data_IF_872143205205
#
_entry.id   IF_872143205205
#
_cell.length_a   1.000
_cell.length_b   1.000
_cell.length_c   1.000
_cell.angle_alpha   90.00
_cell.angle_beta   90.00
_cell.angle_gamma   90.00
#
_symmetry.space_group_name_H-M   'P 1'
#
loop_
_entity.id
_entity.type
_entity.pdbx_description
1 polymer ?
#
# COMPACT_ATOMS: atom_id res chain seq x y z
N UNK A 1 -3.48 -11.89 -15.75
CA UNK A 1 -4.04 -10.10 -15.73
C UNK A 1 -5.22 -9.15 -15.66
N UNK A 2 -5.12 -8.99 -14.54
CA UNK A 2 -6.37 -8.31 -14.00
C UNK A 2 -6.27 -6.90 -13.56
N UNK A 3 -6.57 -6.38 -13.48
CA UNK A 3 -6.30 -4.22 -12.84
C UNK A 3 -6.62 -4.76 -11.51
N UNK A 4 -7.39 -5.84 -10.60
CA UNK A 4 -8.56 -5.71 -9.47
C UNK A 4 -7.53 -4.89 -8.44
N UNK A 5 -6.24 -5.68 -8.32
CA UNK A 5 -5.05 -5.75 -7.47
C UNK A 5 -4.62 -4.51 -7.76
N UNK A 6 -4.09 -3.88 -8.81
CA UNK A 6 -3.42 -2.50 -9.35
C UNK A 6 -4.39 -1.32 -8.31
N UNK A 7 -5.83 -1.56 -8.93
CA UNK A 7 -7.46 -0.71 -8.48
C UNK A 7 -7.15 -0.67 -7.05
N UNK A 8 -7.43 -1.69 -6.24
CA UNK A 8 -7.22 -1.84 -5.14
C UNK A 8 -6.07 -1.55 -4.10
N UNK A 9 -4.82 -1.53 -4.62
CA UNK A 9 -3.57 -1.09 -4.05
C UNK A 9 -3.54 0.34 -4.52
N UNK A 10 -3.67 1.07 -5.40
CA UNK A 10 -3.69 2.46 -5.46
C UNK A 10 -4.98 3.23 -4.89
N UNK A 11 -5.93 2.70 -4.17
CA UNK A 11 -6.96 3.03 -3.56
C UNK A 11 -6.24 2.56 -2.18
N UNK A 12 -5.91 1.61 -1.56
CA UNK A 12 -5.36 1.69 -0.16
C UNK A 12 -4.18 2.69 -0.33
N UNK A 13 -3.09 3.10 -0.95
CA UNK A 13 -2.45 4.18 -0.55
C UNK A 13 -2.78 5.18 -1.23
N UNK A 14 -3.68 5.68 -1.40
CA UNK A 14 -4.04 6.98 -1.38
C UNK A 14 -5.12 6.84 0.08
N UNK A 15 -5.60 5.76 0.20
CA UNK A 15 -6.62 6.09 1.61
C UNK A 15 -5.05 6.12 2.97
N UNK A 16 -4.34 5.39 2.66
CA UNK A 16 -2.96 5.68 3.82
C UNK A 16 -2.35 7.22 3.61
N UNK A 17 -2.24 7.64 2.65
CA UNK A 17 -1.52 9.47 2.34
C UNK A 17 -2.29 10.26 3.23
N UNK A 18 -3.99 9.86 3.04
CA UNK A 18 -4.91 10.75 3.27
C UNK A 18 -4.90 10.57 4.91
N UNK A 19 -5.10 9.15 5.35
CA UNK A 19 -4.95 9.43 7.02
C UNK A 19 -3.91 9.94 7.39
N UNK A 20 -2.33 9.99 6.45
CA UNK A 20 -1.83 10.35 7.39
C UNK A 20 -1.24 12.02 7.07
N UNK A 21 -1.69 12.50 5.93
CA UNK A 21 -1.65 13.95 5.47
C UNK A 21 -2.86 14.70 5.88
N UNK A 22 -3.69 14.31 6.11
CA UNK A 22 -5.11 14.73 6.13
C UNK A 22 -6.02 14.55 4.40
N UNK A 23 -6.92 14.34 4.04
CA UNK A 23 -7.88 15.06 2.74
C UNK A 23 -7.13 16.54 2.43
N UNK A 24 -6.76 15.57 0.54
CA UNK A 24 -7.09 17.01 -0.23
C UNK A 24 -6.95 16.61 -1.45
N UNK A 25 -8.04 17.39 -2.39
CA UNK A 25 -8.50 17.12 -3.46
C UNK A 25 -7.08 17.54 -4.77
N UNK A 26 -6.37 17.01 -4.94
CA UNK A 26 -5.18 17.15 -5.77
C UNK A 26 -4.67 15.57 -6.57
N UNK A 27 -4.04 15.77 -7.33
CA UNK A 27 -3.02 14.72 -7.97
C UNK A 27 -2.17 14.10 -7.65
N UNK A 28 -2.44 12.78 -7.45
CA UNK A 28 -1.61 12.03 -6.88
C UNK A 28 -0.45 11.66 -7.82
N UNK A 29 0.37 11.07 -7.38
CA UNK A 29 1.85 10.41 -8.04
C UNK A 29 2.30 9.48 -7.10
N UNK A 30 2.24 8.11 -7.86
CA UNK A 30 2.78 7.06 -7.17
C UNK A 30 3.65 6.84 -7.76
N UNK A 31 5.16 6.14 -7.30
CA UNK A 31 6.22 5.39 -8.12
C UNK A 31 6.35 3.86 -7.73
N UNK A 32 6.10 3.08 -8.96
CA UNK A 32 6.09 1.58 -8.95
C UNK A 32 7.53 1.31 -9.59
N UNK A 33 8.03 0.23 -9.25
CA UNK A 33 9.12 -0.59 -10.05
C UNK A 33 8.20 -1.60 -11.02
N UNK A 34 8.96 -2.12 -11.99
CA UNK A 34 8.13 -2.96 -13.47
C UNK A 34 7.87 -4.71 -12.34
N UNK A 35 8.94 -4.55 -11.36
CA UNK A 35 8.54 -5.74 -10.71
C UNK A 35 7.29 -5.73 -9.59
N UNK A 36 7.04 -4.63 -9.22
CA UNK A 36 6.04 -4.62 -8.57
C UNK A 36 4.32 -4.49 -9.46
N UNK A 37 4.45 -3.70 -10.27
CA UNK A 37 3.54 -3.15 -11.52
C UNK A 37 3.15 -5.10 -11.99
N UNK A 38 4.34 -5.96 -12.46
CA UNK A 38 4.23 -7.22 -12.70
C UNK A 38 3.79 -7.76 -11.64
N UNK A 39 3.64 -7.66 -10.05
CA UNK A 39 2.92 -8.72 -9.22
C UNK A 39 1.41 -8.20 -9.12
N UNK A 40 1.53 -7.02 -8.94
CA UNK A 40 -0.16 -6.49 -8.84
C UNK A 40 -1.20 -6.85 -10.00
N UNK A 41 -0.64 -6.90 -11.40
CA UNK A 41 -0.95 -7.05 -12.69
C UNK A 41 -1.16 -8.59 -13.60
N UNK A 42 -0.27 -9.63 -12.65
CA UNK A 42 -0.14 -11.16 -12.24
C UNK A 42 0.20 -10.85 -14.16
N UNK A 43 1.27 -10.60 -14.25
CA UNK A 43 2.07 -10.12 -15.64
C UNK A 43 3.81 -10.32 -15.24
N UNK A 44 4.28 -10.76 -16.57
CA UNK A 44 5.60 -11.54 -16.92
C UNK A 44 6.34 -9.59 -17.46
N UNK A 45 5.52 -9.00 -17.62
CA UNK A 45 5.96 -7.79 -18.63
C UNK A 45 7.27 -6.90 -18.28
N UNK A 46 8.13 -7.21 -19.97
CA UNK A 46 9.09 -5.93 -20.09
C UNK A 46 8.45 -4.83 -19.67
N UNK A 47 9.68 -3.40 -19.56
CA UNK A 47 8.49 -2.12 -19.66
C UNK A 47 8.12 -1.42 -20.72
N UNK A 48 8.57 -2.29 -21.75
CA UNK A 48 7.68 -1.45 -22.69
C UNK A 48 6.59 -2.53 -22.75
N UNK A 49 6.37 -3.28 -22.55
CA UNK A 49 4.77 -4.04 -22.61
C UNK A 49 4.06 -3.46 -21.51
N UNK A 50 4.70 -3.16 -20.16
CA UNK A 50 3.76 -2.45 -18.97
C UNK A 50 3.64 -1.53 -19.28
N UNK A 51 3.84 -0.39 -20.24
CA UNK A 51 3.14 0.93 -20.86
C UNK A 51 2.00 0.66 -21.56
N UNK A 52 1.92 -0.36 -22.38
CA UNK A 52 0.87 -0.76 -22.89
C UNK A 52 -0.13 -1.49 -22.30
N UNK A 53 0.39 -2.10 -21.46
CA UNK A 53 -0.84 -2.42 -20.49
C UNK A 53 -1.23 -1.74 -19.54
N UNK A 54 -0.42 -0.70 -18.63
CA UNK A 54 -1.31 0.70 -18.33
C UNK A 54 -2.17 1.08 -19.18
N UNK A 55 -1.74 1.62 -20.43
CA UNK A 55 -2.40 2.58 -20.99
C UNK A 55 -4.01 1.67 -21.17
N UNK A 56 -3.85 0.65 -21.28
CA UNK A 56 -5.54 -0.47 -21.01
C UNK A 56 -6.27 -0.44 -19.78
N UNK A 57 -5.86 0.46 -19.15
CA UNK A 57 -7.26 0.42 -18.06
C UNK A 57 -8.56 0.45 -18.29
N UNK A 58 -9.12 -0.45 -17.52
CA UNK A 58 -10.42 -0.84 -17.99
C UNK A 58 -11.67 0.53 -17.04
N UNK A 59 -12.58 0.56 -17.83
CA UNK A 59 -13.44 1.48 -17.62
C UNK A 59 -13.74 1.81 -16.27
N UNK A 60 -14.16 0.27 -15.60
CA UNK A 60 -14.25 0.00 -14.52
C UNK A 60 -13.59 0.51 -12.84
N UNK A 61 -12.14 0.63 -13.36
CA UNK A 61 -11.11 1.30 -13.04
C UNK A 61 -11.25 3.14 -12.85
N UNK A 62 -11.56 3.67 -14.21
CA UNK A 62 -10.84 4.55 -14.59
C UNK A 62 -12.30 5.60 -13.75
N UNK A 63 -13.30 4.81 -13.88
CA UNK A 63 -14.85 5.53 -13.70
C UNK A 63 -14.29 5.83 -12.05
N UNK A 64 -13.37 5.48 -11.32
CA UNK A 64 -13.09 5.09 -9.67
C UNK A 64 -12.27 6.33 -9.64
N UNK A 65 -10.94 6.07 -10.50
CA UNK A 65 -9.59 6.78 -9.95
C UNK A 65 -9.39 7.82 -10.85
N UNK A 66 -9.79 8.25 -12.28
CA UNK A 66 -9.96 8.56 -13.39
C UNK A 66 -9.16 7.57 -14.42
N UNK A 67 -8.44 8.93 -15.55
CA UNK A 67 -7.92 8.51 -16.28
C UNK A 67 -6.64 8.37 -15.90
N UNK A 68 -5.43 7.88 -15.27
CA UNK A 68 -4.35 7.23 -15.10
C UNK A 68 -3.22 7.82 -15.71
N UNK A 69 -2.48 9.56 -15.60
CA UNK A 69 -1.67 9.59 -16.61
C UNK A 69 -0.01 8.55 -16.45
N UNK A 70 -0.08 7.49 -17.44
CA UNK A 70 1.62 7.14 -17.15
C UNK A 70 2.57 7.54 -17.56
N UNK A 71 3.94 7.48 -16.79
CA UNK A 71 5.04 7.59 -17.31
C UNK A 71 6.20 6.87 -17.04
N UNK A 72 7.05 6.88 -17.48
CA UNK A 72 8.42 5.78 -17.34
C UNK A 72 9.56 6.43 -17.66
N UNK A 73 10.89 6.18 -16.93
CA UNK A 73 12.50 6.29 -16.51
C UNK A 73 12.77 4.94 -16.37
N UNK A 74 13.15 4.26 -17.26
CA UNK A 74 14.13 3.12 -17.32
C UNK A 74 12.81 1.95 -16.59
N UNK A 75 13.03 1.12 -15.78
CA UNK A 75 12.00 0.44 -14.51
C UNK A 75 11.21 0.96 -13.28
N UNK A 76 10.91 2.23 -13.63
CA UNK A 76 10.10 3.19 -12.87
C UNK A 76 9.10 3.52 -13.70
N UNK A 77 7.87 3.16 -13.17
CA UNK A 77 6.90 4.41 -13.42
C UNK A 77 6.25 5.46 -12.53
N UNK A 78 5.29 6.20 -12.85
CA UNK A 78 4.94 7.34 -12.59
C UNK A 78 3.44 6.86 -12.72
N UNK A 79 2.34 6.61 -12.31
CA UNK A 79 0.81 6.33 -12.48
C UNK A 79 0.22 7.98 -11.29
N UNK A 80 0.11 8.76 -12.02
CA UNK A 80 -0.61 10.43 -11.65
C UNK A 80 -1.63 9.98 -12.03
N UNK A 81 -2.74 10.31 -10.42
CA UNK A 81 -3.67 9.94 -10.68
C UNK A 81 -4.56 11.21 -10.42
N UNK A 82 -5.48 11.60 -11.20
CA UNK A 82 -6.12 12.85 -11.00
C UNK A 82 -6.80 13.11 -9.81
N UNK A 83 -7.54 14.42 -9.86
CA UNK A 83 -8.01 14.94 -8.88
C UNK A 83 -9.68 14.45 -8.17
N UNK A 84 -9.70 13.58 -9.04
CA UNK A 84 -11.63 13.09 -8.93
C UNK A 84 -11.03 11.75 -8.37
N UNK A 85 -10.01 11.06 -8.75
CA UNK A 85 -9.41 9.56 -7.70
C UNK A 85 -9.08 9.64 -6.35
N UNK A 86 -8.69 10.72 -6.03
CA UNK A 86 -8.56 11.36 -4.68
C UNK A 86 -9.70 11.35 -3.99
N UNK A 87 -10.54 12.06 -4.69
CA UNK A 87 -11.95 12.67 -3.86
C UNK A 87 -12.93 11.58 -3.85
N UNK A 88 -12.80 10.24 -5.16
CA UNK A 88 -13.13 9.11 -4.95
C UNK A 88 -12.99 8.23 -3.53
N UNK A 89 -12.07 8.57 -3.95
CA UNK A 89 -11.47 7.42 -2.17
C UNK A 89 -11.68 7.99 -1.14
N UNK A 90 -11.73 9.38 -0.99
CA UNK A 90 -11.98 9.73 0.28
C UNK A 90 -13.54 9.55 0.48
N UNK A 91 -14.33 9.98 -0.35
CA UNK A 91 -15.90 9.93 0.00
C UNK A 91 -16.03 8.50 0.34
N UNK A 92 -15.49 7.39 -0.70
CA UNK A 92 -16.14 6.00 -0.29
C UNK A 92 -15.19 5.21 1.23
N UNK A 93 -14.34 5.92 1.44
CA UNK A 93 -13.80 5.52 2.60
C UNK A 93 -12.92 5.84 3.64
N UNK A 94 -13.07 7.45 3.50
CA UNK A 94 -12.97 8.36 4.81
C UNK A 94 -12.50 7.99 6.21
N UNK A 95 -11.96 8.23 6.78
CA UNK A 95 -11.66 8.18 8.67
C UNK A 95 -12.23 6.74 9.37
N UNK A 96 -11.87 5.39 8.40
CA UNK A 96 -12.64 4.28 8.68
C UNK A 96 -11.87 3.12 8.58
N UNK A 97 -11.25 1.92 9.06
CA UNK A 97 -10.67 0.73 8.88
C UNK A 97 -9.50 0.73 9.26
N UNK A 98 -8.69 -0.45 9.44
CA UNK A 98 -7.55 -0.63 10.23
C UNK A 98 -6.64 0.39 9.78
N UNK A 99 -6.21 0.72 8.54
CA UNK A 99 -4.72 2.04 8.39
C UNK A 99 -5.31 2.90 9.38
N UNK A 100 -6.34 3.57 9.21
CA UNK A 100 -6.61 5.01 9.94
C UNK A 100 -5.88 4.38 11.35
N UNK A 101 -7.09 3.56 11.80
CA UNK A 101 -6.36 3.15 13.50
C UNK A 101 -5.35 3.17 14.12
N UNK A 102 -3.78 2.30 12.91
CA UNK A 102 -2.65 1.80 13.08
C UNK A 102 -2.06 3.48 12.72
N UNK A 103 -2.20 4.07 11.77
CA UNK A 103 -1.88 5.94 12.11
C UNK A 103 -1.92 6.39 13.25
N UNK A 104 -3.29 6.65 13.38
CA UNK A 104 -3.45 7.55 14.77
C UNK A 104 -2.49 7.16 15.69
N UNK A 105 -2.88 5.44 16.28
CA UNK A 105 -1.70 5.29 17.37
C UNK A 105 -0.64 5.11 16.95
N UNK A 106 0.14 5.33 15.69
CA UNK A 106 1.41 5.11 15.75
C UNK A 106 1.91 6.94 16.11
N UNK A 107 1.01 7.99 15.82
CA UNK A 107 0.86 8.96 16.05
C UNK A 107 1.19 9.46 17.25
N UNK A 108 1.18 8.79 18.09
CA UNK A 108 0.62 8.81 19.35
C UNK A 108 2.10 9.13 19.75
N UNK A 109 2.60 9.69 21.22
CA UNK A 109 4.02 10.17 21.35
C UNK A 109 4.74 8.69 22.60
N UNK A 110 4.21 7.66 22.80
CA UNK A 110 4.29 6.85 23.37
C UNK A 110 3.83 5.34 22.55
N UNK A 111 3.67 5.52 21.31
CA UNK A 111 3.26 4.07 20.90
C UNK A 111 4.17 3.09 20.84
N UNK A 112 4.26 1.82 21.11
CA UNK A 112 4.90 0.57 20.94
C UNK A 112 4.92 -0.63 20.34
N UNK A 113 5.34 -1.41 19.89
CA UNK A 113 5.49 -2.58 19.09
C UNK A 113 4.35 -3.40 19.64
N UNK A 114 4.14 -3.37 20.60
CA UNK A 114 2.98 -4.06 21.74
C UNK A 114 1.53 -3.30 21.41
N UNK A 115 1.66 -2.35 21.60
CA UNK A 115 0.16 -1.85 21.37
C UNK A 115 -0.27 -1.66 19.78
N UNK A 116 0.72 -1.88 18.59
CA UNK A 116 0.72 -2.16 17.51
C UNK A 116 -0.20 -3.76 17.37
N UNK A 117 0.72 -4.61 17.87
CA UNK A 117 0.49 -5.82 18.02
C UNK A 117 -1.23 -6.43 18.35
N UNK A 118 -1.52 -5.32 19.51
CA UNK A 118 -2.89 -5.35 19.97
C UNK A 118 -3.92 -4.58 19.39
N UNK A 119 -3.31 -4.01 18.20
CA UNK A 119 -4.30 -3.26 17.39
C UNK A 119 -4.68 -4.73 16.33
N UNK A 120 -3.52 -4.95 15.90
CA UNK A 120 -4.17 -6.08 14.53
C UNK A 120 -4.96 -7.35 15.35
N UNK A 121 -4.76 -8.08 16.63
CA UNK A 121 -5.20 -8.57 17.21
C UNK A 121 -6.89 -8.50 17.52
N UNK A 122 -7.13 -7.13 17.42
CA UNK A 122 -8.53 -6.49 17.84
C UNK A 122 -8.96 -6.97 16.82
N UNK A 123 -8.54 -6.74 15.45
CA UNK A 123 -9.06 -7.03 14.09
C UNK A 123 -9.11 -8.62 13.57
N UNK A 124 -8.01 -9.15 14.31
CA UNK A 124 -8.27 -10.76 13.77
C UNK A 124 -7.78 -11.39 15.01
N UNK A 125 -7.80 -12.89 15.54
CA UNK A 125 -7.43 -13.66 16.09
C UNK A 125 -6.09 -14.40 16.14
N UNK A 126 -6.11 -14.47 14.57
CA UNK A 126 -4.89 -15.02 13.55
C UNK A 126 -4.15 -14.62 13.05
N UNK A 127 -3.13 -13.82 13.46
CA UNK A 127 -2.22 -12.35 13.03
C UNK A 127 -0.58 -13.57 12.71
N UNK A 128 -0.14 -13.35 11.85
CA UNK A 128 0.94 -13.77 11.47
C UNK A 128 1.94 -12.88 12.34
N UNK A 129 3.34 -12.99 12.97
CA UNK A 129 3.94 -12.23 13.69
C UNK A 129 5.51 -12.48 12.95
N UNK A 130 6.48 -12.15 12.61
CA UNK A 130 7.41 -12.42 12.61
C UNK A 130 8.92 -11.43 13.02
N UNK A 131 9.58 -11.91 14.12
CA UNK A 131 10.53 -11.14 14.64
C UNK A 131 11.76 -11.01 13.48
N UNK A 132 12.35 -9.82 13.31
CA UNK A 132 13.48 -9.51 12.15
C UNK A 132 14.49 -9.13 12.45
N UNK A 133 15.73 -9.88 12.39
CA UNK A 133 17.16 -9.76 12.66
C UNK A 133 17.96 -8.74 11.77
N UNK A 134 16.96 -7.72 11.26
CA UNK A 134 18.30 -6.66 9.98
C UNK A 134 18.24 -5.36 10.98
N UNK A 135 18.58 -4.57 10.51
CA UNK A 135 18.92 -3.44 10.68
C UNK A 135 17.83 -1.88 10.42
N UNK A 136 16.99 -2.93 9.81
CA UNK A 136 15.49 -1.82 8.38
C UNK A 136 14.84 -2.32 9.61
N UNK A 137 14.37 -3.24 9.92
CA UNK A 137 12.93 -4.18 10.75
C UNK A 137 12.83 -4.22 12.29
N UNK A 138 12.31 -4.35 12.53
CA UNK A 138 12.41 -5.26 14.53
C UNK A 138 10.94 -6.61 14.44
N UNK A 139 10.13 -6.19 13.41
CA UNK A 139 8.72 -7.19 13.39
C UNK A 139 7.77 -6.69 12.23
N UNK A 140 7.81 -8.00 11.57
CA UNK A 140 6.77 -8.18 10.06
C UNK A 140 5.32 -8.75 11.12
N UNK A 141 3.99 -8.17 10.41
CA UNK A 141 3.37 -8.05 11.17
C UNK A 141 1.89 -8.49 9.65
N UNK A 142 1.12 -9.14 9.66
CA UNK A 142 0.48 -9.60 8.78
C UNK A 142 -0.60 -10.18 9.19
N UNK A 143 -2.07 -9.68 8.31
CA UNK A 143 -3.41 -11.00 8.21
C UNK A 143 -3.41 -12.00 7.77
N UNK A 144 -4.59 -12.68 7.45
CA UNK A 144 -4.46 -13.97 7.22
C UNK A 144 -4.92 -13.81 6.37
N UNK A 145 -4.60 -14.82 4.88
CA UNK A 145 -5.39 -14.59 3.58
C UNK A 145 -7.08 -14.48 4.36
N UNK A 146 -7.82 -14.39 2.96
CA UNK A 146 -9.23 -13.47 2.95
C UNK A 146 -9.73 -12.75 4.13
N UNK A 147 -9.22 -11.88 4.75
CA UNK A 147 -9.13 -10.54 5.55
C UNK A 147 -9.85 -9.49 4.69
N UNK A 148 -9.00 -9.45 3.43
CA UNK A 148 -9.05 -7.98 2.43
C UNK A 148 -8.06 -7.14 2.63
N UNK A 149 -7.20 -7.77 3.62
CA UNK A 149 -5.74 -7.28 4.03
C UNK A 149 -4.89 -7.79 3.51
N UNK A 150 -3.96 -8.03 2.15
CA UNK A 150 -2.82 -8.96 1.92
C UNK A 150 -1.14 -8.41 2.35
N UNK A 151 -1.45 -6.95 3.10
CA UNK A 151 -0.18 -6.59 2.67
C UNK A 151 0.99 -7.25 4.49
N UNK A 152 2.03 -7.12 3.82
CA UNK A 152 3.25 -7.26 5.12
C UNK A 152 3.73 -6.06 6.08
N UNK A 153 3.52 -5.68 6.85
CA UNK A 153 3.45 -4.68 7.65
C UNK A 153 4.67 -4.60 8.68
N UNK A 154 5.82 -4.12 8.10
CA UNK A 154 7.31 -4.07 8.70
C UNK A 154 7.50 -2.70 9.68
N UNK A 155 7.58 -2.78 11.09
CA UNK A 155 7.62 -1.98 12.36
C UNK A 155 9.31 -1.94 12.23
N UNK A 156 9.72 -0.39 13.19
CA UNK A 156 10.84 -0.48 13.35
C UNK A 156 10.68 0.41 14.53
N UNK A 157 10.84 0.33 15.70
CA UNK A 157 11.17 0.74 16.86
C UNK A 157 12.43 1.74 16.90
N UNK A 158 12.45 3.40 17.20
CA UNK A 158 13.46 3.96 16.71
C UNK A 158 13.60 4.77 18.64
N UNK A 159 13.21 4.19 19.46
CA UNK A 159 12.89 4.48 20.58
C UNK A 159 12.43 5.61 21.06
N UNK A 160 11.98 6.34 19.88
CA UNK A 160 11.13 7.68 20.43
C UNK A 160 9.65 7.69 19.62
N UNK A 161 9.72 7.38 18.64
CA UNK A 161 8.70 6.90 17.29
C UNK A 161 8.84 5.52 16.61
N UNK A 162 7.57 4.60 15.99
CA UNK A 162 7.62 3.47 15.89
C UNK A 162 7.28 3.79 14.30
N UNK A 163 8.40 3.58 13.09
CA UNK A 163 7.85 4.11 11.82
C UNK A 163 7.08 2.37 10.86
N UNK A 164 6.86 2.47 9.94
CA UNK A 164 6.67 1.02 9.42
C UNK A 164 6.47 1.72 7.50
N UNK A 165 7.18 0.47 7.05
CA UNK A 165 6.80 0.24 5.60
C UNK A 165 5.27 -0.77 5.80
N UNK A 166 5.01 -0.89 4.21
CA UNK A 166 4.27 -1.44 4.09
C UNK A 166 3.97 -2.31 2.42
N UNK A 167 4.16 -3.53 2.28
CA UNK A 167 5.01 -3.97 1.33
C UNK A 167 3.91 -5.48 0.69
N UNK A 168 3.92 -5.90 -0.60
CA UNK A 168 3.05 -6.35 -0.79
C UNK A 168 3.71 -8.24 -0.43
N UNK A 169 2.97 -9.18 0.02
CA UNK A 169 3.59 -10.32 0.19
C UNK A 169 4.64 -10.46 -0.88
N UNK A 170 4.46 -10.83 -2.14
CA UNK A 170 5.70 -10.35 -3.07
C UNK A 170 6.73 -9.53 -2.93
N UNK A 171 6.80 -8.22 -3.20
CA UNK A 171 7.57 -7.27 -2.66
C UNK A 171 8.67 -7.75 -1.28
N UNK A 172 7.45 -7.95 -0.15
CA UNK A 172 8.27 -8.21 0.38
C UNK A 172 9.64 -9.76 0.40
N UNK A 173 8.88 -11.01 0.13
CA UNK A 173 9.58 -11.89 -0.18
C UNK A 173 10.76 -12.05 -1.39
N UNK A 174 10.61 -10.86 -1.87
CA UNK A 174 12.04 -10.45 -2.65
C UNK A 174 12.99 -9.75 -1.83
N UNK A 175 12.54 -8.62 -1.10
CA UNK A 175 13.48 -7.92 0.25
C UNK A 175 13.93 -8.85 0.72
N UNK A 176 13.54 -10.14 1.56
CA UNK A 176 13.89 -10.61 2.35
C UNK A 176 14.97 -11.50 1.68
N UNK A 177 15.51 -12.11 0.85
CA UNK A 177 16.30 -12.36 -0.38
C UNK A 177 17.61 -10.96 -0.76
N UNK A 178 17.69 -10.44 -0.89
CA UNK A 178 18.72 -9.29 -0.90
C UNK A 178 19.36 -9.61 0.24
#
# INVERSE_FOLDING_TARGET
MTFDKLEKNLMDVIQEEQAKLGFRREKIRLYYPLTTLNHLLDTEDTAEQMEITLAGQPESMTRKLGNLDVTRRGDRFCLCIPEEGSAYVHEHFAETGFIYELIRLIGEHDCKLEDIRRLFLSHSENIYVEEMQGEDFDVMIRFPEGMGDPYCYCFRDEGCHVIYHRFLPEDYAELMKA
#
